data_IF_463670946192
#
_entry.id   IF_463670946192
#
_cell.length_a   1.000
_cell.length_b   1.000
_cell.length_c   1.000
_cell.angle_alpha   90.00
_cell.angle_beta   90.00
_cell.angle_gamma   90.00
#
_symmetry.space_group_name_H-M   'P 1'
#
loop_
_entity.id
_entity.type
_entity.pdbx_description
1 polymer ?
#
# COMPACT_ATOMS: atom_id res chain seq x y z
N UNK A 1 -31.86 33.38 7.51
CA UNK A 1 -31.82 32.62 6.13
C UNK A 1 -30.63 32.25 5.25
N UNK A 2 -30.10 31.32 5.24
CA UNK A 2 -28.82 30.30 4.41
C UNK A 2 -27.87 30.76 4.89
N UNK A 3 -27.07 29.54 4.83
CA UNK A 3 -25.86 28.98 5.22
C UNK A 3 -25.19 29.21 4.07
N UNK A 4 -23.80 29.69 3.34
CA UNK A 4 -22.93 28.55 2.90
C UNK A 4 -21.27 29.59 3.00
N UNK A 5 -20.82 29.55 4.34
CA UNK A 5 -18.87 29.48 4.03
C UNK A 5 -18.71 27.78 3.24
N UNK A 6 -18.75 28.47 2.05
CA UNK A 6 -17.85 27.49 1.07
C UNK A 6 -16.57 27.22 1.27
N UNK A 7 -15.84 25.95 1.51
CA UNK A 7 -14.73 25.24 1.33
C UNK A 7 -13.84 25.34 0.36
N UNK A 8 -13.47 26.44 0.08
CA UNK A 8 -12.70 26.97 -1.30
C UNK A 8 -11.39 26.73 -0.83
N UNK A 9 -11.30 25.31 -1.72
CA UNK A 9 -9.40 24.88 -1.66
C UNK A 9 -8.84 25.90 -2.62
N UNK A 10 -7.88 26.38 -1.91
CA UNK A 10 -6.34 27.37 -2.22
C UNK A 10 -6.03 26.96 -3.56
N UNK A 11 -6.25 27.82 -4.83
CA UNK A 11 -6.28 27.37 -5.88
C UNK A 11 -4.18 26.87 -5.67
N UNK A 12 -3.48 27.02 -4.95
CA UNK A 12 -2.06 26.36 -4.84
C UNK A 12 -2.02 25.29 -4.77
N UNK A 13 -2.77 24.35 -4.00
CA UNK A 13 -3.53 23.18 -3.74
C UNK A 13 -3.97 22.26 -4.85
N UNK A 14 -4.93 23.47 -5.90
CA UNK A 14 -5.92 23.01 -6.66
C UNK A 14 -4.84 22.52 -7.56
N UNK A 15 -3.23 23.36 -7.85
CA UNK A 15 -2.27 23.14 -9.01
C UNK A 15 -1.27 22.31 -8.36
N UNK A 16 -1.44 21.88 -7.50
CA UNK A 16 -0.48 21.23 -6.57
C UNK A 16 -0.80 19.25 -7.33
N UNK A 17 -2.40 19.35 -6.79
CA UNK A 17 -3.09 17.91 -7.13
C UNK A 17 -2.77 18.13 -8.29
N UNK A 18 -2.70 18.93 -9.46
CA UNK A 18 -2.59 18.70 -11.22
C UNK A 18 -1.70 18.65 -11.21
N UNK A 19 -0.58 19.07 -10.42
CA UNK A 19 0.80 18.95 -10.72
C UNK A 19 1.42 17.66 -10.46
N UNK A 20 0.67 16.93 -9.47
CA UNK A 20 1.06 15.63 -9.15
C UNK A 20 0.30 14.64 -10.46
N UNK A 21 -1.22 14.87 -10.81
CA UNK A 21 -1.99 14.45 -11.45
C UNK A 21 -1.44 14.36 -13.22
N UNK A 22 -0.70 15.20 -13.56
CA UNK A 22 -0.25 15.65 -15.21
C UNK A 22 0.62 14.71 -16.02
N UNK A 23 0.92 13.70 -15.25
CA UNK A 23 2.07 12.45 -15.80
C UNK A 23 1.72 10.77 -15.11
N UNK A 24 1.38 10.78 -14.48
CA UNK A 24 0.68 9.76 -13.93
C UNK A 24 -0.60 8.89 -14.38
N UNK A 25 0.48 7.68 -15.23
CA UNK A 25 -0.46 7.02 -15.81
C UNK A 25 -1.37 5.75 -14.76
N UNK A 26 -3.05 6.24 -14.53
CA UNK A 26 -3.43 5.62 -13.21
C UNK A 26 -3.84 4.28 -13.43
N UNK A 27 -3.26 3.99 -15.18
CA UNK A 27 -3.72 2.43 -15.50
C UNK A 27 -2.72 1.26 -15.26
N UNK A 28 -1.72 2.18 -15.04
CA UNK A 28 -0.43 1.35 -14.42
C UNK A 28 0.17 0.88 -13.48
N UNK A 29 0.39 -0.19 -13.20
CA UNK A 29 0.83 -0.88 -11.87
C UNK A 29 1.39 -0.44 -10.80
N UNK A 30 2.59 0.45 -11.50
CA UNK A 30 3.01 1.70 -10.40
C UNK A 30 1.83 2.16 -9.04
N UNK A 31 0.88 2.80 -10.01
CA UNK A 31 -0.89 3.29 -9.16
C UNK A 31 -0.84 2.76 -7.74
N UNK A 32 -1.54 1.40 -9.04
CA UNK A 32 -2.35 0.32 -7.53
C UNK A 32 -1.18 -0.42 -6.40
N UNK A 33 -0.02 -0.28 -7.15
CA UNK A 33 0.98 -0.63 -6.03
C UNK A 33 0.93 0.43 -4.76
N UNK A 34 1.38 1.31 -5.16
CA UNK A 34 0.92 2.69 -4.34
C UNK A 34 -0.06 2.37 -3.29
N UNK A 35 -1.17 2.22 -4.00
CA UNK A 35 -2.35 2.14 -3.24
C UNK A 35 -2.60 1.05 -2.03
N UNK A 36 -2.16 0.02 -2.82
CA UNK A 36 -1.68 -1.08 -1.79
C UNK A 36 -0.84 -0.43 -0.78
N UNK A 37 0.32 0.03 -0.58
CA UNK A 37 1.66 0.44 0.02
C UNK A 37 0.44 1.32 1.37
N UNK A 38 -0.27 2.42 0.70
CA UNK A 38 -0.99 2.97 1.21
C UNK A 38 -1.95 2.42 2.32
N UNK A 39 -2.62 1.12 1.50
CA UNK A 39 -3.42 0.85 2.71
C UNK A 39 -2.66 0.00 3.50
N UNK A 40 -1.50 -0.79 3.63
CA UNK A 40 -0.59 -1.55 4.04
C UNK A 40 -0.07 -0.74 5.47
N UNK A 41 0.20 0.76 4.83
CA UNK A 41 0.77 1.38 5.99
C UNK A 41 0.12 2.00 7.43
N UNK A 42 -1.52 2.15 6.72
CA UNK A 42 -2.72 2.44 7.63
C UNK A 42 -2.81 1.30 8.52
N UNK A 43 -2.98 0.13 7.94
CA UNK A 43 -2.84 -1.01 8.88
C UNK A 43 -1.83 -1.17 9.71
N UNK A 44 -1.02 -1.08 9.24
CA UNK A 44 -0.03 -1.15 10.44
C UNK A 44 0.21 -0.21 11.14
N UNK A 45 -0.23 0.91 11.10
CA UNK A 45 -0.31 1.69 12.29
C UNK A 45 -1.34 1.51 13.84
N UNK A 46 -2.33 0.75 13.39
CA UNK A 46 -3.18 0.04 13.89
C UNK A 46 -2.53 -1.35 15.04
N UNK A 47 -1.62 -1.58 14.27
CA UNK A 47 -1.00 -3.00 14.51
C UNK A 47 0.01 -2.84 16.01
N UNK A 48 -0.27 -4.05 16.81
CA UNK A 48 0.77 -4.09 18.20
C UNK A 48 1.99 -4.61 17.63
N UNK A 49 3.01 -4.34 18.64
CA UNK A 49 4.20 -4.93 18.47
C UNK A 49 4.73 -6.64 17.92
N UNK A 50 3.92 -7.55 18.31
CA UNK A 50 3.63 -8.95 18.51
C UNK A 50 3.32 -9.76 16.94
N UNK A 51 2.55 -8.79 16.32
CA UNK A 51 1.74 -9.14 15.07
C UNK A 51 2.42 -8.82 13.62
N UNK A 52 2.55 -9.47 12.49
CA UNK A 52 3.21 -9.07 11.58
C UNK A 52 2.17 -9.44 10.40
N UNK A 53 2.12 -8.08 9.37
CA UNK A 53 1.16 -8.21 8.39
C UNK A 53 1.06 -9.32 7.67
N UNK A 54 -0.24 -10.11 6.87
CA UNK A 54 -0.34 -11.33 6.11
C UNK A 54 -1.48 -11.03 5.54
N UNK A 55 -1.84 -11.45 4.09
CA UNK A 55 -2.34 -11.13 3.47
C UNK A 55 -3.06 -12.69 3.32
N UNK A 56 -4.19 -12.50 2.96
CA UNK A 56 -5.21 -13.32 3.03
C UNK A 56 -6.30 -13.73 1.34
N UNK A 57 -5.68 -14.09 0.67
CA UNK A 57 -5.75 -14.53 -0.78
C UNK A 57 -6.79 -15.19 -1.27
N UNK A 58 -8.13 -14.38 -1.49
CA UNK A 58 -9.07 -15.40 -2.50
C UNK A 58 -9.24 -15.45 -3.65
N UNK A 59 -9.14 -16.97 -4.11
CA UNK A 59 -9.18 -16.95 -5.46
C UNK A 59 -9.55 -18.47 -5.40
N UNK A 60 -10.55 -18.61 -6.68
CA UNK A 60 -11.09 -20.24 -7.11
C UNK A 60 -11.35 -21.28 -5.89
N UNK A 61 -12.38 -20.68 -4.87
CA UNK A 61 -12.39 -21.51 -3.61
C UNK A 61 -11.54 -22.09 -2.43
N UNK A 62 -10.40 -21.53 -2.66
CA UNK A 62 -9.45 -21.82 -1.75
C UNK A 62 -9.02 -20.32 -1.34
N UNK A 63 -8.47 -20.54 0.02
CA UNK A 63 -7.81 -19.00 0.35
C UNK A 63 -7.00 -19.37 0.66
N UNK A 64 -5.72 -18.79 0.05
CA UNK A 64 -4.50 -18.57 0.60
C UNK A 64 -3.54 -17.53 1.67
N UNK A 65 -3.18 -18.30 2.69
CA UNK A 65 -2.55 -17.05 3.60
C UNK A 65 -1.24 -17.00 3.17
N UNK A 66 -0.95 -15.82 3.08
CA UNK A 66 0.83 -15.53 2.71
C UNK A 66 1.38 -14.55 3.50
N UNK A 67 2.35 -15.11 4.17
CA UNK A 67 3.37 -13.99 5.18
C UNK A 67 4.12 -12.94 4.19
N UNK A 68 3.86 -12.02 4.22
CA UNK A 68 4.11 -11.23 3.27
C UNK A 68 5.40 -10.77 3.62
N UNK A 69 6.46 -10.36 3.02
CA UNK A 69 7.77 -10.17 2.88
C UNK A 69 8.11 -8.78 2.82
N UNK A 70 7.73 -8.79 1.27
CA UNK A 70 7.74 -7.94 0.24
C UNK A 70 6.44 -7.46 -0.75
N UNK A 71 6.52 -6.66 -1.67
CA UNK A 71 5.67 -6.03 -2.61
C UNK A 71 6.70 -5.58 -3.85
N UNK A 72 6.50 -5.88 -4.48
CA UNK A 72 6.83 -4.92 -6.19
C UNK A 72 5.45 -4.95 -7.49
N UNK A 73 6.29 -4.41 -8.53
CA UNK A 73 5.29 -4.25 -9.76
C UNK A 73 6.07 -4.55 -10.93
N UNK A 74 5.24 -4.78 -11.67
CA UNK A 74 5.93 -4.58 -13.49
C UNK A 74 4.53 -3.91 -13.85
N UNK A 75 4.59 -3.11 -14.65
CA UNK A 75 3.48 -2.22 -15.55
C UNK A 75 4.03 -3.13 -16.55
N UNK A 76 2.85 -2.85 -17.71
CA UNK A 76 1.48 -1.81 -16.81
C UNK A 76 0.83 -2.58 -16.35
N UNK A 77 0.59 -3.91 -15.89
CA UNK A 77 -0.45 -4.38 -14.86
C UNK A 77 -0.02 -5.77 -13.67
N UNK A 78 1.14 -6.15 -13.69
CA UNK A 78 1.34 -7.04 -12.51
C UNK A 78 1.76 -6.59 -11.27
N UNK A 79 0.99 -7.01 -10.38
CA UNK A 79 1.47 -6.41 -8.96
C UNK A 79 2.06 -8.40 -8.18
N UNK A 80 3.51 -8.28 -7.52
CA UNK A 80 4.02 -9.28 -7.18
C UNK A 80 3.92 -9.03 -5.79
N UNK A 81 3.38 -10.06 -5.08
CA UNK A 81 3.66 -10.21 -3.70
C UNK A 81 4.72 -11.14 -3.05
N UNK A 82 5.74 -11.27 -2.32
CA UNK A 82 6.75 -12.00 -2.09
C UNK A 82 6.54 -12.59 -0.40
N UNK A 83 6.71 -14.01 -0.28
CA UNK A 83 6.32 -14.25 1.19
C UNK A 83 6.70 -15.36 1.26
N UNK A 84 5.99 -16.19 3.25
CA UNK A 84 6.03 -17.42 3.18
C UNK A 84 4.63 -18.24 3.07
N UNK A 85 4.23 -19.14 2.14
CA UNK A 85 2.82 -19.52 2.71
C UNK A 85 3.42 -21.30 2.71
N UNK A 86 2.77 -21.74 4.09
CA UNK A 86 2.92 -22.75 4.66
C UNK A 86 4.18 -23.40 4.92
N UNK A 87 5.30 -22.40 4.94
CA UNK A 87 6.45 -22.33 5.64
C UNK A 87 7.42 -22.27 4.15
N UNK A 88 7.14 -22.09 2.99
CA UNK A 88 7.90 -22.28 1.43
C UNK A 88 8.01 -20.61 1.16
N UNK A 89 8.95 -20.23 0.82
CA UNK A 89 9.14 -18.90 0.22
C UNK A 89 8.46 -19.01 -0.93
N UNK A 90 7.83 -18.30 -1.25
CA UNK A 90 6.79 -17.97 -2.42
C UNK A 90 6.63 -16.80 -2.99
N UNK A 91 6.33 -16.87 -4.11
CA UNK A 91 5.23 -15.60 -5.02
C UNK A 91 4.28 -15.40 -5.95
N UNK A 92 3.91 -14.61 -5.25
CA UNK A 92 2.15 -14.44 -6.01
C UNK A 92 1.72 -13.39 -7.22
N UNK A 93 2.24 -13.72 -7.88
CA UNK A 93 2.13 -12.86 -9.28
C UNK A 93 0.48 -12.26 -9.65
N UNK A 94 -0.18 -11.63 -9.89
CA UNK A 94 -1.83 -11.48 -9.90
C UNK A 94 -1.62 -9.39 -10.73
N UNK A 95 -2.85 -9.80 -12.09
CA UNK A 95 -3.30 -8.96 -12.64
C UNK A 95 -3.81 -7.57 -11.56
N UNK A 96 -3.47 -6.40 -12.04
CA UNK A 96 -4.30 -4.97 -11.22
C UNK A 96 -5.66 -5.19 -11.36
N UNK A 97 -6.25 -6.37 -12.19
CA UNK A 97 -7.90 -6.23 -12.33
C UNK A 97 -8.28 -7.20 -11.39
N UNK A 98 -7.32 -7.97 -10.84
CA UNK A 98 -8.00 -9.19 -10.43
C UNK A 98 -7.19 -9.21 -9.04
N UNK A 99 -7.18 -8.09 -8.03
CA UNK A 99 -6.71 -7.84 -7.11
C UNK A 99 -7.76 -8.14 -5.92
N UNK A 100 -7.78 -8.94 -4.95
CA UNK A 100 -8.82 -9.15 -4.21
C UNK A 100 -8.10 -9.80 -3.40
N UNK A 101 -7.83 -9.04 -1.74
CA UNK A 101 -7.39 -9.65 -0.89
C UNK A 101 -7.58 -9.22 0.22
N UNK A 102 -8.05 -9.86 1.73
CA UNK A 102 -7.66 -9.71 2.79
C UNK A 102 -6.49 -9.13 3.68
N UNK A 103 -6.32 -7.78 4.14
CA UNK A 103 -4.57 -7.40 4.89
C UNK A 103 -5.51 -8.32 6.05
N UNK A 104 -4.60 -8.87 6.71
CA UNK A 104 -4.34 -9.50 8.20
C UNK A 104 -3.32 -9.55 8.97
N UNK A 105 -3.58 -9.56 9.87
CA UNK A 105 -1.90 -10.00 10.70
C UNK A 105 -2.09 -11.19 11.14
N UNK A 106 -0.72 -11.53 11.28
CA UNK A 106 -0.27 -12.72 12.24
C UNK A 106 0.47 -12.56 13.17
N UNK A 107 0.71 -13.50 14.48
CA UNK A 107 1.74 -13.52 15.17
C UNK A 107 3.01 -13.70 14.77
N UNK A 108 3.99 -12.90 15.07
CA UNK A 108 5.45 -13.03 14.79
C UNK A 108 5.68 -14.60 14.98
N UNK A 109 6.72 -14.85 13.47
CA UNK A 109 7.31 -16.22 13.32
C UNK A 109 8.57 -16.49 14.28
N UNK A 110 9.03 -15.72 14.60
CA UNK A 110 10.14 -15.76 15.80
C UNK A 110 9.74 -14.24 16.85
N UNK A 111 9.72 -14.75 18.07
CA UNK A 111 9.96 -13.89 18.71
C UNK A 111 11.01 -12.79 19.61
N UNK A 112 12.00 -13.04 19.20
CA UNK A 112 13.24 -12.94 19.37
C UNK A 112 13.37 -11.36 18.06
N UNK A 113 12.70 -11.21 17.37
CA UNK A 113 12.94 -10.18 16.92
C UNK A 113 11.54 -9.14 16.27
N UNK A 114 12.64 -8.08 15.98
CA UNK A 114 10.77 -7.10 15.66
C UNK A 114 9.92 -7.55 14.68
N UNK A 115 8.59 -6.92 14.73
CA UNK A 115 8.02 -7.81 13.90
C UNK A 115 8.03 -7.21 12.45
N UNK A 116 8.13 -8.11 11.24
CA UNK A 116 8.28 -7.51 10.21
C UNK A 116 7.23 -6.32 9.69
N UNK A 117 7.54 -5.15 9.77
CA UNK A 117 6.90 -4.23 8.75
C UNK A 117 7.00 -3.78 7.63
N UNK A 118 5.89 -4.35 6.38
CA UNK A 118 6.24 -3.52 5.10
C UNK A 118 6.37 -2.68 4.86
N UNK A 119 7.46 -1.87 5.44
CA UNK A 119 7.86 -0.67 5.17
C UNK A 119 8.53 0.12 4.31
N UNK A 120 8.04 1.49 3.88
CA UNK A 120 9.06 2.46 3.18
C UNK A 120 10.14 2.36 3.47
N UNK A 121 11.28 1.90 2.73
CA UNK A 121 12.66 1.37 2.95
C UNK A 121 13.11 3.45 2.18
N UNK A 122 13.76 3.54 3.21
CA UNK A 122 14.42 5.28 2.90
C UNK A 122 15.97 4.60 2.32
N UNK A 123 16.11 4.01 1.20
CA UNK A 123 17.61 3.70 0.44
C UNK A 123 18.05 5.26 0.39
N UNK A 124 19.09 5.32 1.09
CA UNK A 124 20.18 6.51 1.05
C UNK A 124 21.41 5.62 -0.02
N UNK A 125 21.16 4.29 -0.49
CA UNK A 125 21.82 3.55 -1.47
C UNK A 125 21.29 3.32 -2.70
N UNK A 126 21.30 3.61 -3.66
CA UNK A 126 21.45 2.90 -5.20
C UNK A 126 20.85 1.75 -5.45
N UNK A 127 19.30 1.58 -5.62
CA UNK A 127 18.51 1.13 -6.78
C UNK A 127 17.55 1.93 -6.74
N UNK A 128 16.69 2.25 -7.85
CA UNK A 128 15.25 2.65 -7.80
C UNK A 128 14.28 1.25 -7.28
N UNK A 129 14.28 2.07 -5.89
CA UNK A 129 13.25 0.85 -5.14
C UNK A 129 11.98 1.32 -5.21
N UNK A 130 10.97 0.92 -5.84
CA UNK A 130 9.61 0.98 -6.24
C UNK A 130 9.06 1.82 -4.78
N UNK A 131 9.31 1.29 -3.43
CA UNK A 131 8.72 1.97 -2.54
C UNK A 131 8.47 3.30 -2.18
N UNK A 132 7.03 4.35 -2.14
CA UNK A 132 6.68 5.11 -1.92
C UNK A 132 7.44 6.24 -0.84
N UNK A 133 8.28 7.14 -1.61
CA UNK A 133 8.88 8.18 -0.90
C UNK A 133 8.63 8.92 0.13
N UNK A 134 9.24 9.43 0.75
CA UNK A 134 8.53 10.49 2.13
C UNK A 134 7.80 11.44 1.65
N UNK A 135 8.00 12.20 0.21
CA UNK A 135 6.94 12.83 -0.75
C UNK A 135 5.60 12.42 -0.61
N UNK A 136 5.53 11.13 -1.27
CA UNK A 136 4.79 10.51 -1.36
C UNK A 136 3.64 10.12 -0.04
N UNK A 137 4.55 10.00 0.78
CA UNK A 137 3.70 9.77 2.05
C UNK A 137 2.94 11.22 2.97
N UNK A 138 3.82 12.11 2.44
CA UNK A 138 3.49 13.27 3.26
C UNK A 138 1.70 14.01 2.41
N UNK A 139 2.25 13.78 1.10
CA UNK A 139 0.92 13.73 0.28
C UNK A 139 -0.30 12.65 0.70
N UNK A 140 0.14 11.58 1.15
CA UNK A 140 -0.47 11.07 1.11
C UNK A 140 -1.48 11.20 2.43
N UNK A 141 -0.42 11.80 3.88
CA UNK A 141 -1.28 12.28 4.44
C UNK A 141 -2.31 13.31 4.84
N UNK A 142 -1.65 13.98 4.18
CA UNK A 142 -2.12 15.82 4.07
C UNK A 142 -3.74 15.56 2.94
N UNK A 143 -3.65 14.80 2.40
CA UNK A 143 -4.32 15.18 0.50
C UNK A 143 -5.00 14.08 0.12
N UNK A 144 -4.60 12.96 0.70
CA UNK A 144 -5.12 11.67 -0.15
C UNK A 144 -6.10 11.04 1.21
N UNK A 145 -5.82 10.85 2.33
CA UNK A 145 -6.04 10.24 3.14
C UNK A 145 -7.31 10.36 3.44
N UNK A 146 -7.46 11.85 3.81
CA UNK A 146 -8.93 12.54 4.43
C UNK A 146 -9.73 12.61 3.63
N UNK A 147 -9.50 11.96 2.59
CA UNK A 147 -10.60 11.55 1.01
C UNK A 147 -10.85 10.68 1.17
N UNK A 148 -10.15 9.71 1.97
CA UNK A 148 -10.67 8.07 2.05
C UNK A 148 -12.01 8.17 3.31
N UNK A 149 -13.14 7.62 2.45
CA UNK A 149 -14.64 7.71 3.62
C UNK A 149 -14.86 6.40 4.70
N UNK A 150 -14.02 6.36 5.49
CA UNK A 150 -14.51 5.60 6.55
C UNK A 150 -16.32 5.29 6.17
N UNK A 151 -16.94 4.55 5.69
CA UNK A 151 -18.21 4.31 5.75
C UNK A 151 -18.70 3.21 7.32
#
# INVERSE_FOLDING_TARGET
MRKSDSNVIPDTAVDRIKKSVSGRDYSLADYQYQRIMESIYDFEQDLDKNREIALYLTNFGESVLMNVTDIGYSNPSLIHYFGYVNGNYSELIQHVSQINFLITSTEKTDDDRPARRIGFKNNLDDKEDDTPSKEEIEDYEENIKPLRTKF
#
